data_IF_473384848259
#
_entry.id   IF_473384848259
#
_cell.length_a   1.000
_cell.length_b   1.000
_cell.length_c   1.000
_cell.angle_alpha   90.00
_cell.angle_beta   90.00
_cell.angle_gamma   90.00
#
_symmetry.space_group_name_H-M   'P 1'
#
loop_
_entity.id
_entity.type
_entity.pdbx_description
1 polymer ?
#
# COMPACT_ATOMS: atom_id res chain seq x y z
N UNK A 1 -21.16 12.08 -5.94
CA UNK A 1 -19.94 10.81 -6.40
C UNK A 1 -20.65 9.76 -5.06
N UNK A 2 -21.04 8.29 -5.26
CA UNK A 2 -21.39 7.97 -4.49
C UNK A 2 -20.69 7.51 -2.67
N UNK A 3 -20.90 7.75 -1.72
CA UNK A 3 -20.56 7.36 -0.61
C UNK A 3 -19.54 5.90 -0.42
N UNK A 4 -19.87 5.21 -1.59
CA UNK A 4 -19.46 3.85 -1.52
C UNK A 4 -18.36 4.06 -2.22
N UNK A 5 -18.34 4.80 -3.06
CA UNK A 5 -17.25 4.74 -3.98
C UNK A 5 -16.22 5.15 -3.69
N UNK A 6 -16.61 6.30 -3.24
CA UNK A 6 -15.75 7.40 -1.92
C UNK A 6 -14.66 6.12 -0.99
N UNK A 7 -15.33 5.60 -0.39
CA UNK A 7 -14.72 4.88 0.67
C UNK A 7 -14.02 3.84 0.15
N UNK A 8 -14.25 3.03 -0.93
CA UNK A 8 -13.28 2.41 -2.06
C UNK A 8 -12.40 3.43 -2.28
N UNK A 9 -12.52 4.36 -2.72
CA UNK A 9 -11.19 5.30 -3.19
C UNK A 9 -10.43 5.22 -2.35
N UNK A 10 -10.40 6.01 -0.71
CA UNK A 10 -9.80 6.36 0.38
C UNK A 10 -9.36 4.79 0.83
N UNK A 11 -9.75 3.82 0.71
CA UNK A 11 -8.92 2.22 0.79
C UNK A 11 -7.83 2.09 0.28
N UNK A 12 -8.38 2.53 -1.46
CA UNK A 12 -7.31 2.15 -2.51
C UNK A 12 -6.61 3.08 -2.01
N UNK A 13 -6.23 4.54 -1.98
CA UNK A 13 -5.20 5.09 -1.27
C UNK A 13 -4.42 4.92 -0.22
N UNK A 14 -5.09 4.14 0.65
CA UNK A 14 -4.17 3.76 1.95
C UNK A 14 -3.84 2.62 1.73
N UNK A 15 -3.92 1.47 1.05
CA UNK A 15 -3.85 -0.22 0.76
C UNK A 15 -2.60 0.57 -0.36
N UNK A 16 -2.70 1.19 -1.38
CA UNK A 16 -1.47 1.51 -2.22
C UNK A 16 -0.14 2.37 -1.21
N UNK A 17 -0.56 3.19 -0.56
CA UNK A 17 0.07 4.22 -0.03
C UNK A 17 0.80 2.91 1.32
N UNK A 18 0.35 2.47 2.16
CA UNK A 18 1.18 1.23 2.83
C UNK A 18 1.80 0.10 2.28
N UNK A 19 1.83 -0.14 0.95
CA UNK A 19 2.20 -1.26 0.36
C UNK A 19 3.84 -0.38 -0.13
N UNK A 20 3.66 0.74 -1.23
CA UNK A 20 4.61 1.09 -0.94
C UNK A 20 5.61 1.73 0.02
N UNK A 21 5.15 1.81 0.87
CA UNK A 21 5.54 2.26 2.32
C UNK A 21 6.31 1.14 2.71
N UNK A 22 6.04 -0.01 2.78
CA UNK A 22 6.41 -1.39 2.83
C UNK A 22 7.28 -1.77 2.26
N UNK A 23 7.20 -1.55 1.06
CA UNK A 23 8.04 -1.75 -0.11
C UNK A 23 9.74 -1.31 -0.30
N UNK A 24 9.22 -0.16 0.17
CA UNK A 24 10.60 1.11 -0.09
C UNK A 24 11.47 1.07 1.79
N UNK A 25 10.79 0.49 2.28
CA UNK A 25 11.22 -0.07 3.91
C UNK A 25 12.05 -0.78 3.55
N UNK A 26 12.12 -1.82 2.71
CA UNK A 26 13.15 -2.71 2.04
C UNK A 26 14.93 -2.29 2.53
N UNK A 27 14.78 -1.14 2.14
CA UNK A 27 15.99 0.14 1.57
C UNK A 27 16.75 0.67 2.58
N UNK A 28 15.94 0.68 3.93
CA UNK A 28 16.49 1.56 5.32
C UNK A 28 16.98 0.51 6.23
N UNK A 29 18.00 0.40 7.02
CA UNK A 29 18.89 -0.26 7.45
C UNK A 29 17.66 -0.34 8.95
N UNK A 30 16.89 -0.19 9.26
CA UNK A 30 16.06 0.68 10.46
C UNK A 30 14.64 0.36 10.74
N UNK A 31 14.33 -0.05 9.09
CA UNK A 31 13.09 -0.55 9.02
C UNK A 31 12.56 -1.73 9.95
N UNK A 32 11.35 -2.01 9.99
CA UNK A 32 10.38 -2.90 10.60
C UNK A 32 10.06 -3.85 9.30
N UNK A 33 10.53 -4.21 8.51
CA UNK A 33 10.08 -4.50 6.89
C UNK A 33 9.76 -6.09 7.37
N UNK A 34 10.74 -6.77 7.52
CA UNK A 34 10.77 -8.32 8.23
C UNK A 34 9.48 -8.66 9.12
N UNK A 35 9.62 -7.88 10.10
CA UNK A 35 8.61 -8.05 10.94
C UNK A 35 7.43 -7.79 10.61
N UNK A 36 6.78 -6.95 9.64
CA UNK A 36 5.41 -7.19 8.98
C UNK A 36 5.25 -7.89 8.32
N UNK A 37 5.92 -7.93 7.25
CA UNK A 37 6.12 -9.45 6.39
C UNK A 37 6.42 -10.46 7.12
N UNK A 38 6.39 -11.23 8.12
CA UNK A 38 6.31 -11.96 9.00
C UNK A 38 4.92 -12.35 9.45
N UNK A 39 4.53 -11.13 9.99
CA UNK A 39 3.22 -11.15 10.54
C UNK A 39 2.19 -11.13 9.56
N UNK A 40 2.27 -10.77 8.27
CA UNK A 40 1.41 -11.20 7.30
C UNK A 40 1.61 -12.35 6.45
N UNK A 41 2.35 -12.91 6.64
CA UNK A 41 3.01 -14.06 6.21
C UNK A 41 2.25 -15.17 7.32
N UNK A 42 2.28 -15.24 8.72
CA UNK A 42 1.96 -16.21 9.28
C UNK A 42 0.02 -16.06 9.49
N UNK A 43 -0.66 -14.88 9.09
CA UNK A 43 -1.71 -14.10 8.86
C UNK A 43 -2.50 -15.18 7.89
N UNK A 44 -1.48 -15.48 6.67
CA UNK A 44 -2.18 -15.82 5.33
C UNK A 44 -1.56 -17.22 5.45
N UNK A 45 -0.57 -17.52 6.42
CA UNK A 45 -0.23 -18.88 6.45
C UNK A 45 0.57 -19.45 5.49
N UNK A 46 1.66 -18.56 4.59
CA UNK A 46 2.18 -18.23 3.56
C UNK A 46 3.81 -18.24 3.97
N UNK A 47 4.88 -18.65 3.39
CA UNK A 47 6.35 -18.67 3.28
C UNK A 47 6.49 -17.00 2.70
N UNK A 48 5.68 -16.83 1.69
CA UNK A 48 5.94 -15.33 0.99
C UNK A 48 4.54 -15.05 0.42
N UNK A 49 4.48 -14.24 1.16
CA UNK A 49 3.23 -12.65 0.85
C UNK A 49 3.44 -12.13 -0.36
N UNK A 50 2.61 -12.56 -1.75
CA UNK A 50 2.50 -12.01 -2.69
C UNK A 50 1.94 -10.03 -2.44
N UNK A 51 1.79 -9.36 -3.30
CA UNK A 51 1.88 -8.34 -3.17
C UNK A 51 0.44 -7.49 -2.64
N UNK A 52 -0.81 -8.71 -3.21
CA UNK A 52 -2.12 -8.50 -2.84
C UNK A 52 -2.14 -8.56 -1.56
N UNK A 53 -1.51 -9.92 -0.81
CA UNK A 53 -1.76 -10.83 0.17
C UNK A 53 -1.15 -9.64 1.05
N UNK A 54 -0.36 -8.47 0.78
CA UNK A 54 0.44 -7.49 1.86
C UNK A 54 -0.82 -6.38 1.90
N UNK A 55 -1.13 -6.24 0.79
CA UNK A 55 -2.58 -4.79 0.77
C UNK A 55 -3.57 -5.22 1.67
N UNK A 56 -3.73 -6.74 1.02
CA UNK A 56 -4.67 -7.20 2.20
C UNK A 56 -4.64 -7.08 3.24
N UNK A 57 -3.72 -7.74 3.91
CA UNK A 57 -2.89 -7.60 5.58
C UNK A 57 -2.71 -6.45 5.88
N UNK A 58 -1.82 -5.39 5.28
CA UNK A 58 -2.04 -4.16 5.89
C UNK A 58 -3.00 -3.25 5.94
N UNK A 59 -4.38 -3.32 5.06
CA UNK A 59 -5.69 -2.64 5.40
C UNK A 59 -6.25 -3.30 6.67
N UNK A 60 -6.32 -4.55 6.57
CA UNK A 60 -7.22 -5.24 7.82
C UNK A 60 -6.41 -4.66 9.09
N UNK A 61 -5.00 -4.96 9.61
CA UNK A 61 -4.66 -3.91 10.44
C UNK A 61 -4.60 -2.68 10.58
N UNK A 62 -4.62 -1.88 9.75
CA UNK A 62 -4.76 -0.81 9.97
C UNK A 62 -6.06 0.04 10.15
N UNK A 63 -6.99 -1.15 9.66
CA UNK A 63 -8.60 -0.74 9.52
C UNK A 63 -8.94 -1.26 10.87
N UNK A 64 -8.14 -2.54 11.39
CA UNK A 64 -8.57 -2.99 13.14
C UNK A 64 -7.95 -2.17 14.36
N UNK A 65 -6.82 -1.57 13.97
CA UNK A 65 -6.00 -0.39 14.80
C UNK A 65 -7.28 0.40 15.06
N UNK A 66 -7.65 1.67 13.56
CA UNK A 66 -8.47 2.46 13.77
C UNK A 66 -10.02 2.32 14.66
N UNK A 67 -10.32 1.03 14.11
CA UNK A 67 -11.61 0.20 14.88
C UNK A 67 -11.91 0.35 16.03
N UNK A 68 -10.42 -0.19 16.59
CA UNK A 68 -10.13 -0.12 17.98
C UNK A 68 -9.59 0.79 18.66
N UNK A 69 -8.78 1.75 18.12
CA UNK A 69 -8.48 2.89 18.96
C UNK A 69 -9.24 3.69 19.64
N UNK A 70 -9.17 4.18 20.84
CA UNK A 70 -10.22 5.00 21.34
C UNK A 70 -11.40 4.50 22.09
N UNK A 71 -11.81 3.06 21.83
CA UNK A 71 -12.73 2.51 22.55
C UNK A 71 -12.13 1.50 23.87
N UNK A 72 -12.96 1.74 24.75
CA UNK A 72 -12.91 0.89 26.37
C UNK A 72 -13.98 -0.42 25.96
N UNK A 73 -13.48 -1.48 25.02
CA UNK A 73 -13.97 -2.37 24.58
C UNK A 73 -14.16 -3.25 25.59
N UNK A 74 -15.57 -3.64 26.41
CA UNK A 74 -15.80 -4.19 27.90
C UNK A 74 -15.28 -5.68 27.89
N UNK A 75 -15.56 -6.16 26.80
CA UNK A 75 -15.57 -7.68 26.76
C UNK A 75 -13.91 -8.07 25.38
N UNK A 76 -13.94 -9.03 25.67
CA UNK A 76 -13.03 -9.97 24.49
C UNK A 76 -14.28 -10.32 23.35
N UNK A 77 -15.23 -10.89 23.83
CA UNK A 77 -15.95 -11.49 22.38
C UNK A 77 -16.52 -9.97 22.06
N UNK A 78 -16.75 -8.81 22.23
CA UNK A 78 -17.03 -7.65 21.98
C UNK A 78 -15.92 -7.62 20.78
N UNK A 79 -14.58 -7.13 21.21
CA UNK A 79 -13.43 -7.39 20.49
C UNK A 79 -13.18 -7.97 19.17
N UNK A 80 -13.70 -9.39 19.13
CA UNK A 80 -13.43 -10.30 18.14
C UNK A 80 -14.23 -10.26 17.24
N UNK A 81 -15.42 -9.57 17.68
CA UNK A 81 -16.87 -9.63 17.06
C UNK A 81 -16.66 -7.83 15.92
N UNK A 82 -16.30 -7.28 16.26
CA UNK A 82 -15.25 -5.52 16.04
C UNK A 82 -14.17 -5.97 14.76
N UNK A 83 -13.57 -6.80 14.91
CA UNK A 83 -12.39 -7.18 14.60
C UNK A 83 -13.00 -8.21 12.77
N UNK A 84 -13.85 -9.43 13.08
CA UNK A 84 -14.86 -9.68 12.39
C UNK A 84 -14.99 -9.21 11.52
N UNK A 85 -16.26 -7.85 11.60
CA UNK A 85 -16.70 -6.98 10.98
C UNK A 85 -16.03 -6.42 10.00
N UNK A 86 -14.96 -5.79 10.71
CA UNK A 86 -13.78 -5.16 9.85
C UNK A 86 -13.65 -5.82 8.50
N UNK A 87 -13.14 -7.29 8.80
CA UNK A 87 -12.51 -8.22 7.92
C UNK A 87 -13.46 -8.56 7.13
N UNK A 88 -14.90 -9.06 7.35
CA UNK A 88 -15.77 -9.49 6.38
C UNK A 88 -16.22 -8.08 5.33
N UNK A 89 -16.09 -6.65 6.09
CA UNK A 89 -16.26 -5.30 5.19
C UNK A 89 -15.44 -5.47 4.25
N UNK A 90 -13.90 -5.61 4.51
CA UNK A 90 -12.90 -5.05 3.78
C UNK A 90 -13.27 -6.59 2.68
N UNK A 91 -12.92 -7.48 2.67
CA UNK A 91 -13.15 -8.71 2.36
C UNK A 91 -14.09 -8.52 0.49
N UNK A 92 -15.18 -7.83 1.25
CA UNK A 92 -16.54 -7.77 -0.05
C UNK A 92 -16.06 -6.65 -0.69
N UNK A 93 -15.48 -5.80 -0.11
CA UNK A 93 -14.89 -4.30 -0.99
C UNK A 93 -13.40 -4.14 -1.91
N UNK A 94 -12.99 -5.41 -1.43
CA UNK A 94 -11.31 -5.59 -1.77
C UNK A 94 -11.16 -5.50 -3.26
N UNK A 95 -11.88 -6.77 -4.19
CA UNK A 95 -11.91 -6.30 -5.27
C UNK A 95 -11.77 -5.23 -6.16
N UNK A 96 -13.02 -3.99 -5.55
CA UNK A 96 -12.99 -3.07 -6.38
C UNK A 96 -11.93 -1.89 -5.76
N UNK A 97 -11.25 -2.55 -4.51
CA UNK A 97 -10.17 -1.42 -3.89
C UNK A 97 -8.59 -1.68 -4.97
N UNK A 98 -8.73 -3.20 -5.14
CA UNK A 98 -7.77 -3.57 -6.30
C UNK A 98 -7.75 -2.70 -7.52
N UNK A 99 -9.25 -2.51 -8.14
CA UNK A 99 -9.70 -2.39 -9.32
C UNK A 99 -9.17 -0.23 -9.36
N UNK A 100 -9.32 0.21 -8.14
CA UNK A 100 -8.88 1.95 -8.10
C UNK A 100 -7.33 1.79 -7.66
N UNK A 101 -6.62 0.71 -6.80
CA UNK A 101 -5.02 0.44 -7.12
C UNK A 101 -4.70 0.41 -8.46
N UNK A 102 -4.89 -0.38 -9.14
CA UNK A 102 -4.64 -0.19 -10.63
C UNK A 102 -4.51 0.69 -11.29
N UNK A 103 -5.41 1.44 -11.33
CA UNK A 103 -5.72 2.92 -12.00
C UNK A 103 -4.49 4.02 -11.33
N UNK A 104 -4.49 3.57 -10.10
CA UNK A 104 -3.46 4.43 -9.93
C UNK A 104 -1.90 4.39 -9.59
N UNK A 105 -2.12 2.67 -9.74
CA UNK A 105 -0.43 2.18 -10.65
C UNK A 105 -0.15 2.79 -11.67
N UNK A 106 -0.82 2.71 -12.65
CA UNK A 106 -0.92 3.21 -14.10
C UNK A 106 -0.29 3.99 -14.18
N UNK A 107 -1.05 5.25 -13.38
CA UNK A 107 -0.50 6.75 -13.32
C UNK A 107 0.56 6.87 -12.58
N UNK A 108 1.03 6.67 -11.92
CA UNK A 108 2.46 6.12 -11.21
C UNK A 108 3.34 5.48 -12.33
N UNK A 109 3.20 4.26 -13.09
CA UNK A 109 4.03 3.97 -13.70
C UNK A 109 4.52 4.86 -15.38
N UNK A 110 3.05 5.56 -15.75
CA UNK A 110 3.18 7.02 -16.43
C UNK A 110 4.52 7.90 -16.19
N UNK A 111 4.11 8.37 -14.95
CA UNK A 111 5.51 9.37 -14.05
C UNK A 111 6.45 8.90 -14.15
N UNK A 112 6.31 7.59 -13.74
CA UNK A 112 8.13 7.06 -13.60
C UNK A 112 8.72 6.61 -15.14
N UNK A 113 7.61 6.73 -16.13
CA UNK A 113 8.52 6.42 -17.73
C UNK A 113 8.36 8.25 -18.32
N UNK A 114 8.14 8.84 -17.45
CA UNK A 114 8.66 10.40 -18.06
C UNK A 114 9.96 10.83 -17.50
N UNK A 115 9.87 10.38 -15.52
CA UNK A 115 10.93 10.59 -15.05
C UNK A 115 12.47 10.43 -15.97
N UNK A 116 12.53 8.60 -16.56
CA UNK A 116 13.55 7.99 -16.86
C UNK A 116 13.80 9.19 -18.33
N UNK A 117 13.04 9.19 -19.06
CA UNK A 117 13.14 9.90 -20.36
C UNK A 117 13.71 11.08 -19.86
N UNK A 118 13.44 11.95 -18.88
CA UNK A 118 13.85 13.46 -18.90
C UNK A 118 15.29 13.19 -18.25
N UNK A 119 15.57 12.22 -17.13
CA UNK A 119 17.20 11.63 -16.87
C UNK A 119 17.93 11.56 -17.56
N UNK A 120 17.69 10.88 -18.93
CA UNK A 120 18.31 10.45 -19.67
C UNK A 120 18.48 11.63 -21.02
N UNK A 121 17.68 12.25 -21.18
CA UNK A 121 18.20 13.57 -21.73
C UNK A 121 18.34 14.87 -20.94
N UNK A 122 18.99 14.93 -19.48
CA UNK A 122 19.81 15.38 -18.73
C UNK A 122 20.62 14.93 -18.95
N UNK A 123 21.10 13.79 -18.89
CA UNK A 123 22.22 13.37 -18.96
C UNK A 123 23.17 13.59 -20.71
N UNK A 124 22.58 13.60 -21.70
CA UNK A 124 22.97 13.89 -23.22
C UNK A 124 23.20 15.13 -23.65
N UNK A 125 22.62 16.29 -22.58
CA UNK A 125 22.69 17.79 -22.38
C UNK A 125 24.16 17.75 -22.43
N UNK A 126 24.18 17.21 -21.08
CA UNK A 126 25.37 17.78 -19.94
C UNK A 126 27.05 16.73 -21.37
N UNK A 127 26.44 16.49 -21.73
CA UNK A 127 27.50 14.82 -22.72
C UNK A 127 28.25 16.56 -23.44
N UNK A 128 26.72 16.70 -24.55
CA UNK A 128 26.43 17.99 -25.40
C UNK A 128 27.70 18.70 -25.08
N UNK A 129 27.32 19.39 -23.66
CA UNK A 129 27.94 20.94 -23.30
C UNK A 129 29.25 20.65 -22.93
N UNK A 130 29.77 19.58 -22.12
CA UNK A 130 31.26 18.97 -22.53
C UNK A 130 32.19 18.98 -23.87
N UNK A 131 31.45 18.79 -24.50
CA UNK A 131 31.78 18.42 -26.21
C UNK A 131 32.14 19.51 -26.79
N UNK A 132 31.60 20.84 -26.27
CA UNK A 132 31.19 21.90 -27.26
C UNK A 132 32.84 22.73 -26.24
N UNK A 133 32.86 22.84 -25.75
CA UNK A 133 34.49 23.55 -25.16
C UNK A 133 33.84 24.61 -24.48
N UNK A 134 33.37 24.64 -23.17
CA UNK A 134 33.18 25.83 -22.21
C UNK A 134 34.13 25.34 -20.96
#
# INVERSE_FOLDING_TARGET
MDEKQLRVKGLAYRGLDLWLNLELSKFRPDSQYEQVNSFIAQRFKTDNPNPLLKILGLLEMALIEDALSGKNYFTEEEREQVIKEVVESLAKDFPDILKEIEKMADDINGKITQLKELSQKYRENMEEDECQGK
#
